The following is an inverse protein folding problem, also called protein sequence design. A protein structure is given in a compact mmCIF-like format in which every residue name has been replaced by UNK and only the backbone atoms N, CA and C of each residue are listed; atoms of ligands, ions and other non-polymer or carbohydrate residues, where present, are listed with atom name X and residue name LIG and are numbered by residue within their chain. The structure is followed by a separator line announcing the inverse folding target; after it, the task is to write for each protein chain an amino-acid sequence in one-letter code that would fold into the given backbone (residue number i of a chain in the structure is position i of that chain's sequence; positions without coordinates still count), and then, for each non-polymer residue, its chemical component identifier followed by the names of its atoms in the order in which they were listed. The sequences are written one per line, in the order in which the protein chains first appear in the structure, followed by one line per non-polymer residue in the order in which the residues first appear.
data_IF_437112488787
#
_entry.id   IF_437112488787
#
_cell.length_a   1.000
_cell.length_b   1.000
_cell.length_c   1.000
_cell.angle_alpha   90.00
_cell.angle_beta   90.00
_cell.angle_gamma   90.00
#
_symmetry.space_group_name_H-M   'P 1'
#
loop_
_entity.id
_entity.type
_entity.pdbx_description
1 polymer ?
#
# COMPACT_ATOMS: atom_id res chain seq x y z
N UNK A 1 -20.27 -13.64 38.44
CA UNK A 1 -19.92 -12.57 37.23
C UNK A 1 -18.57 -12.10 36.92
N UNK A 2 -17.75 -11.70 37.62
CA UNK A 2 -16.07 -11.24 37.04
C UNK A 2 -15.40 -12.15 35.69
N UNK A 3 -15.66 -13.45 36.52
CA UNK A 3 -14.63 -14.43 35.98
C UNK A 3 -15.41 -15.10 34.77
N UNK A 4 -16.64 -15.01 34.34
CA UNK A 4 -17.20 -15.03 32.62
C UNK A 4 -16.68 -13.82 32.23
N UNK A 5 -16.69 -13.02 32.27
CA UNK A 5 -16.37 -11.64 31.70
C UNK A 5 -14.97 -11.60 31.32
N UNK A 6 -13.69 -11.93 32.45
CA UNK A 6 -12.76 -12.24 32.02
C UNK A 6 -12.42 -13.01 31.02
N UNK A 7 -12.94 -14.31 30.87
CA UNK A 7 -12.77 -15.12 29.62
C UNK A 7 -13.32 -14.59 28.59
N UNK A 8 -14.28 -14.12 27.90
CA UNK A 8 -14.58 -13.46 27.37
C UNK A 8 -13.73 -12.54 26.66
N UNK A 9 -13.33 -11.60 27.66
CA UNK A 9 -12.26 -10.65 26.99
C UNK A 9 -11.09 -11.16 26.72
N UNK A 10 -10.35 -12.37 27.30
CA UNK A 10 -9.52 -13.35 26.72
C UNK A 10 -9.51 -13.68 25.61
N UNK A 11 -11.09 -14.24 25.25
CA UNK A 11 -10.95 -14.99 23.73
C UNK A 11 -10.82 -13.58 22.72
N UNK A 12 -11.55 -13.10 23.08
CA UNK A 12 -11.77 -11.40 22.26
C UNK A 12 -9.93 -10.87 21.87
N UNK A 13 -9.13 -10.89 23.41
CA UNK A 13 -7.97 -10.68 22.91
C UNK A 13 -7.05 -11.84 22.04
N UNK A 14 -7.05 -12.95 22.35
CA UNK A 14 -6.47 -14.02 21.26
C UNK A 14 -6.84 -13.81 20.20
N UNK A 15 -8.39 -13.50 19.44
CA UNK A 15 -8.54 -13.18 18.13
C UNK A 15 -8.08 -12.15 17.48
N UNK A 16 -8.23 -11.02 18.40
CA UNK A 16 -7.21 -10.12 17.84
C UNK A 16 -6.18 -10.29 17.60
N UNK A 17 -5.29 -11.46 18.71
CA UNK A 17 -3.36 -11.24 18.09
C UNK A 17 -3.44 -12.15 17.46
N UNK A 18 -4.57 -13.24 17.00
CA UNK A 18 -4.29 -14.14 15.90
C UNK A 18 -4.45 -13.48 14.92
N UNK A 19 -5.69 -12.50 14.73
CA UNK A 19 -6.16 -11.57 13.30
C UNK A 19 -4.77 -10.64 12.54
N UNK A 20 -4.13 -10.27 13.76
CA UNK A 20 -2.85 -9.64 13.25
C UNK A 20 -2.01 -10.19 12.83
N UNK A 21 -1.34 -11.32 14.01
CA UNK A 21 -0.50 -12.14 13.03
C UNK A 21 -0.91 -13.13 11.56
N UNK A 22 -2.17 -13.16 11.36
CA UNK A 22 -2.25 -13.33 10.21
C UNK A 22 -2.36 -12.24 8.92
N UNK A 23 -2.59 -11.15 9.08
CA UNK A 23 -2.49 -10.25 8.35
C UNK A 23 -1.04 -9.58 8.01
N UNK A 24 -0.07 -9.51 9.18
CA UNK A 24 1.16 -9.55 9.03
C UNK A 24 1.93 -10.29 8.10
N UNK A 25 1.52 -12.03 8.39
CA UNK A 25 2.51 -12.94 7.47
C UNK A 25 2.15 -13.34 6.74
N UNK A 26 0.43 -13.88 6.60
CA UNK A 26 -0.31 -14.02 5.24
C UNK A 26 -0.24 -13.16 4.43
N UNK A 27 -1.52 -12.14 4.88
CA UNK A 27 -1.39 -11.20 3.49
C UNK A 27 -0.42 -10.66 2.54
N UNK A 28 0.62 -9.91 2.89
CA UNK A 28 1.50 -10.03 1.72
C UNK A 28 1.92 -10.32 0.79
N UNK A 29 2.50 -12.32 1.47
CA UNK A 29 2.43 -13.07 0.72
C UNK A 29 1.16 -13.87 -0.38
N UNK A 30 -0.03 -13.41 0.07
CA UNK A 30 -1.37 -13.83 -0.93
C UNK A 30 -1.52 -12.55 -1.71
N UNK A 31 -0.60 -11.37 -1.66
CA UNK A 31 -1.45 -10.33 -2.45
C UNK A 31 -0.21 -10.49 -3.55
N UNK A 32 0.86 -10.39 -3.10
CA UNK A 32 2.12 -11.19 -3.79
C UNK A 32 1.56 -12.38 -5.55
N UNK A 33 1.58 -13.53 -4.70
CA UNK A 33 1.14 -14.45 -5.36
C UNK A 33 0.06 -14.23 -6.79
N UNK A 34 -1.00 -13.74 -5.76
CA UNK A 34 -2.23 -13.60 -6.47
C UNK A 34 -1.69 -12.47 -8.01
N UNK A 35 -1.04 -11.27 -7.33
CA UNK A 35 -0.47 -10.63 -8.54
C UNK A 35 0.51 -11.35 -10.02
N UNK A 36 1.42 -11.75 -9.40
CA UNK A 36 2.14 -12.91 -10.24
C UNK A 36 1.16 -13.85 -10.87
N UNK A 37 0.32 -14.18 -10.14
CA UNK A 37 -0.50 -14.88 -10.87
C UNK A 37 -1.52 -14.29 -11.94
N UNK A 38 -1.86 -13.15 -11.94
CA UNK A 38 -2.22 -12.23 -12.65
C UNK A 38 -1.84 -11.98 -14.06
N UNK A 39 -0.58 -11.62 -13.98
CA UNK A 39 0.47 -11.16 -14.54
C UNK A 39 0.62 -12.72 -15.79
N UNK A 40 1.46 -13.40 -15.41
CA UNK A 40 1.24 -15.11 -16.08
C UNK A 40 0.05 -15.30 -16.62
N UNK A 41 -1.44 -15.00 -16.38
CA UNK A 41 -2.59 -14.84 -17.37
C UNK A 41 -2.62 -14.02 -18.48
N UNK A 42 -2.13 -13.12 -18.18
CA UNK A 42 -2.32 -11.83 -18.99
C UNK A 42 -1.03 -11.65 -20.46
N UNK A 43 -0.36 -12.94 -20.09
CA UNK A 43 0.76 -13.23 -20.85
C UNK A 43 2.21 -12.51 -21.01
N UNK A 44 2.41 -11.53 -19.51
CA UNK A 44 3.81 -11.20 -19.38
C UNK A 44 4.76 -12.29 -18.83
N UNK A 45 4.77 -13.26 -18.95
CA UNK A 45 5.82 -14.11 -18.39
C UNK A 45 7.08 -13.83 -19.05
N UNK A 46 7.56 -13.41 -19.98
CA UNK A 46 9.10 -12.82 -19.75
C UNK A 46 9.21 -11.08 -18.74
N UNK A 47 8.42 -10.51 -18.48
CA UNK A 47 9.04 -9.44 -17.26
C UNK A 47 9.22 -10.02 -15.89
N UNK A 48 8.26 -11.16 -15.63
CA UNK A 48 8.73 -11.77 -14.40
C UNK A 48 10.23 -12.83 -14.85
N UNK A 49 10.61 -13.48 -15.85
CA UNK A 49 11.35 -14.08 -15.88
C UNK A 49 12.99 -13.14 -15.91
N UNK A 50 12.82 -11.65 -16.98
CA UNK A 50 13.65 -11.16 -16.79
C UNK A 50 13.85 -10.23 -15.52
N UNK A 51 12.92 -9.88 -14.54
CA UNK A 51 13.66 -9.56 -13.31
C UNK A 51 14.35 -10.77 -12.08
N UNK A 52 13.94 -11.64 -12.20
CA UNK A 52 14.53 -12.84 -11.41
C UNK A 52 16.61 -12.96 -11.93
N UNK A 53 16.76 -12.24 -12.93
CA UNK A 53 17.84 -12.45 -13.40
C UNK A 53 18.80 -11.33 -13.23
N UNK A 54 17.98 -9.92 -13.24
CA UNK A 54 18.25 -9.33 -12.97
C UNK A 54 18.67 -8.47 -11.68
N UNK A 55 17.63 -8.88 -10.58
CA UNK A 55 17.56 -8.65 -9.67
C UNK A 55 18.80 -9.79 -8.19
N UNK A 56 19.88 -9.81 -8.98
CA UNK A 56 20.99 -10.47 -7.92
C UNK A 56 21.90 -9.66 -7.35
N UNK A 57 21.75 -8.75 -7.47
CA UNK A 57 22.88 -7.80 -6.60
C UNK A 57 22.85 -6.00 -6.86
N UNK A 58 22.66 -5.63 -5.75
CA UNK A 58 22.97 -4.05 -5.24
C UNK A 58 22.70 -3.72 -3.85
N UNK A 59 23.59 -3.61 -2.95
CA UNK A 59 23.10 -3.31 -2.31
C UNK A 59 23.11 -1.81 -2.16
N UNK A 60 22.36 -0.81 -2.01
CA UNK A 60 22.65 0.52 -1.84
C UNK A 60 23.43 0.89 -0.56
N UNK A 61 24.78 1.19 -0.45
CA UNK A 61 24.63 2.19 1.05
C UNK A 61 24.37 3.61 0.93
N UNK A 62 23.54 3.59 2.06
CA UNK A 62 22.89 4.79 2.49
C UNK A 62 23.58 5.31 3.92
N UNK A 63 23.97 6.48 3.35
CA UNK A 63 24.08 7.70 4.51
C UNK A 63 23.04 7.90 4.76
N UNK A 64 22.76 7.73 6.41
CA UNK A 64 21.77 8.07 6.63
C UNK A 64 21.15 8.92 7.75
N UNK A 65 22.32 9.93 8.31
CA UNK A 65 22.31 10.81 8.69
C UNK A 65 21.85 12.47 8.51
N UNK A 66 22.75 12.95 7.32
CA UNK A 66 22.46 13.95 6.42
C UNK A 66 20.54 14.48 6.18
N UNK A 67 19.84 13.42 6.03
CA UNK A 67 18.34 13.24 5.08
C UNK A 67 17.53 13.74 6.30
N UNK A 68 17.72 13.18 7.56
CA UNK A 68 16.83 12.95 8.67
C UNK A 68 16.41 14.01 8.81
N UNK A 69 17.42 14.88 9.43
CA UNK A 69 17.40 16.70 10.17
C UNK A 69 16.60 17.53 8.78
N UNK A 70 17.04 17.55 7.52
CA UNK A 70 16.37 18.34 7.04
C UNK A 70 14.79 17.73 5.79
N UNK A 71 14.02 16.61 6.09
CA UNK A 71 12.74 16.00 5.92
C UNK A 71 11.83 15.82 6.82
N UNK A 72 12.31 16.44 8.00
CA UNK A 72 11.55 15.90 9.30
C UNK A 72 10.37 17.24 9.41
N UNK A 73 10.81 18.53 9.31
CA UNK A 73 10.37 19.74 9.35
C UNK A 73 8.90 19.84 8.75
N UNK A 74 8.88 20.23 7.09
CA UNK A 74 8.25 19.77 6.49
C UNK A 74 6.72 18.89 6.46
N UNK A 75 7.50 17.47 6.81
CA UNK A 75 6.66 16.47 7.00
C UNK A 75 5.56 16.58 8.53
N UNK A 76 6.55 17.33 9.31
CA UNK A 76 5.73 17.57 10.82
C UNK A 76 4.44 18.06 10.39
N UNK A 77 4.56 19.66 9.58
CA UNK A 77 3.42 20.41 9.46
C UNK A 77 2.48 20.28 8.22
N UNK A 78 2.99 19.06 7.25
CA UNK A 78 2.12 18.69 6.76
C UNK A 78 0.74 17.57 7.74
N UNK A 79 1.83 16.61 8.31
CA UNK A 79 0.98 15.88 9.05
C UNK A 79 -0.12 16.51 9.81
N UNK A 80 0.40 17.44 10.97
CA UNK A 80 -0.75 18.47 11.90
C UNK A 80 -1.84 19.10 10.63
N UNK A 81 -1.73 19.46 9.73
CA UNK A 81 -2.09 19.82 8.69
C UNK A 81 -3.31 18.88 8.30
N UNK A 82 -3.08 17.57 8.10
CA UNK A 82 -3.78 16.55 8.32
C UNK A 82 -4.72 16.21 9.32
N UNK A 83 -4.20 16.25 10.49
CA UNK A 83 -4.58 16.24 11.68
C UNK A 83 -5.45 17.45 12.33
N UNK A 84 -5.49 18.77 11.73
CA UNK A 84 -6.56 19.46 11.64
C UNK A 84 -8.01 19.39 10.46
N UNK A 85 -7.33 18.65 9.64
CA UNK A 85 -8.52 18.29 8.47
C UNK A 85 -9.40 17.43 8.85
N UNK A 86 -8.90 16.32 9.72
CA UNK A 86 -10.32 14.66 10.57
C UNK A 86 -10.88 15.73 11.13
N UNK A 87 -10.92 16.62 12.04
CA UNK A 87 -11.62 17.41 13.49
C UNK A 87 -12.98 17.95 12.23
N UNK A 88 -12.68 17.62 11.61
CA UNK A 88 -14.73 18.22 11.21
C UNK A 88 -15.17 16.57 10.26
N UNK A 89 -15.81 16.33 10.61
CA UNK A 89 -16.56 14.52 10.50
C UNK A 89 -16.95 14.91 9.19
N UNK A 90 -16.95 13.91 8.39
CA UNK A 90 -17.09 13.36 6.84
C UNK A 90 -16.58 14.07 6.36
N UNK A 91 -16.21 15.61 6.14
CA UNK A 91 -15.34 16.58 5.13
C UNK A 91 -14.15 16.33 5.23
N UNK A 92 -13.46 16.15 6.52
CA UNK A 92 -11.87 15.83 6.72
C UNK A 92 -11.47 14.42 6.02
N UNK A 93 -12.02 13.33 6.55
CA UNK A 93 -11.32 11.96 5.56
C UNK A 93 -11.69 11.84 4.21
N UNK A 94 -12.55 12.65 3.73
CA UNK A 94 -12.80 12.93 2.06
C UNK A 94 -11.08 13.50 1.63
N UNK A 95 -11.36 15.08 2.43
CA UNK A 95 -9.70 15.82 1.79
C UNK A 95 -8.84 14.97 1.63
N UNK A 96 -7.92 14.46 2.88
CA UNK A 96 -7.15 13.78 3.47
C UNK A 96 -6.97 12.34 2.17
N UNK A 97 -7.97 11.82 2.18
CA UNK A 97 -8.37 10.52 0.86
C UNK A 97 -7.67 11.26 -0.25
N UNK A 98 -8.08 12.27 -0.62
CA UNK A 98 -7.36 12.93 -2.23
C UNK A 98 -6.06 13.35 -2.16
N UNK A 99 -5.51 13.64 -1.22
CA UNK A 99 -4.02 14.07 -0.92
C UNK A 99 -3.07 12.86 -0.89
N UNK A 100 -3.97 11.95 -0.37
CA UNK A 100 -3.27 10.50 -0.19
C UNK A 100 -3.38 9.24 -1.19
N UNK A 101 -4.44 9.41 -1.97
CA UNK A 101 -4.24 8.79 -3.17
C UNK A 101 -3.27 8.65 -4.09
N UNK A 102 -2.83 9.57 -4.85
CA UNK A 102 -1.59 9.29 -5.53
C UNK A 102 -0.28 8.28 -5.29
N UNK A 103 -0.30 8.49 -3.71
CA UNK A 103 0.95 7.43 -2.64
C UNK A 103 0.20 6.16 -2.84
N UNK A 104 -1.35 6.48 -2.54
CA UNK A 104 -1.79 4.86 -2.24
C UNK A 104 -1.28 3.88 -3.64
N UNK A 105 -1.76 4.93 -4.68
CA UNK A 105 -2.29 3.96 -6.20
C UNK A 105 -0.58 3.74 -6.16
N UNK A 106 0.72 4.68 -5.91
CA UNK A 106 2.06 4.18 -6.30
C UNK A 106 2.28 3.04 -5.42
N UNK A 107 2.25 3.15 -4.55
CA UNK A 107 2.50 1.64 -3.30
C UNK A 107 1.58 0.65 -3.92
N UNK A 108 0.25 0.40 -4.54
CA UNK A 108 -0.30 -0.37 -5.36
C UNK A 108 0.61 -0.90 -6.45
N UNK A 109 1.53 -0.11 -6.94
CA UNK A 109 2.31 -0.68 -8.37
C UNK A 109 3.23 -0.39 -8.41
N UNK A 110 3.93 -0.64 -6.87
CA UNK A 110 5.67 -0.74 -6.25
C UNK A 110 5.95 -2.13 -6.79
N UNK A 111 5.10 -3.48 -6.75
CA UNK A 111 5.49 -4.49 -6.96
C UNK A 111 5.60 -4.57 -8.85
N UNK A 112 4.78 -3.78 -9.71
CA UNK A 112 4.51 -3.61 -10.76
C UNK A 112 6.80 -3.15 -11.51
N UNK A 113 6.52 -2.27 -10.61
CA UNK A 113 7.81 -1.35 -10.44
C UNK A 113 8.99 -2.05 -10.35
N UNK A 114 8.71 -3.01 -9.37
CA UNK A 114 9.98 -3.92 -9.17
C UNK A 114 10.38 -4.90 -9.99
N UNK A 115 9.11 -5.70 -10.54
CA UNK A 115 9.49 -6.38 -11.89
C UNK A 115 9.78 -5.64 -12.99
N UNK A 116 9.26 -4.70 -13.38
CA UNK A 116 10.23 -3.27 -14.63
C UNK A 116 11.50 -3.60 -13.95
N UNK A 117 12.05 -3.55 -13.00
CA UNK A 117 13.29 -3.02 -12.34
C UNK A 117 13.37 -1.54 -12.93
N UNK A 118 12.44 -0.86 -12.27
CA UNK A 118 12.71 0.84 -12.57
C UNK A 118 13.20 0.75 -11.46
N UNK A 119 14.28 2.05 -11.49
CA UNK A 119 14.91 3.03 -10.75
C UNK A 119 13.60 4.09 -9.72
N UNK A 120 14.39 4.14 -8.05
CA UNK A 120 13.56 5.03 -7.66
C UNK A 120 12.96 6.61 -8.46
N UNK A 121 14.14 6.89 -9.01
CA UNK A 121 13.59 8.47 -9.25
C UNK A 121 13.11 7.92 -10.66
N UNK A 122 13.28 6.85 -11.51
CA UNK A 122 12.35 6.84 -13.16
C UNK A 122 11.38 7.07 -12.31
N UNK A 123 10.30 5.61 -11.54
CA UNK A 123 9.40 6.08 -10.61
C UNK A 123 8.90 6.99 -10.16
N UNK A 124 9.50 8.01 -9.54
CA UNK A 124 8.79 9.38 -9.27
C UNK A 124 8.37 10.26 -11.00
N UNK A 125 9.72 10.32 -11.08
CA UNK A 125 9.39 10.93 -12.36
C UNK A 125 7.84 10.60 -12.84
N UNK A 126 8.12 9.67 -13.44
CA UNK A 126 6.73 8.45 -14.52
C UNK A 126 5.61 9.10 -13.52
N UNK A 127 5.40 8.74 -11.87
CA UNK A 127 4.16 9.23 -11.42
C UNK A 127 3.85 10.59 -11.21
N UNK A 128 4.72 11.33 -10.92
CA UNK A 128 4.77 13.22 -11.01
C UNK A 128 4.05 13.46 -12.58
N UNK A 129 4.30 12.54 -13.83
CA UNK A 129 4.18 12.89 -15.07
C UNK A 129 2.56 12.85 -15.43
N UNK A 130 2.16 10.85 -14.50
CA UNK A 130 0.89 10.54 -14.95
C UNK A 130 0.03 10.68 -13.30
N UNK A 131 0.54 12.28 -12.63
CA UNK A 131 0.02 12.31 -11.08
C UNK A 131 -1.95 12.36 -11.15
N UNK A 132 -2.69 13.02 -11.96
CA UNK A 132 -3.67 13.00 -12.38
C UNK A 132 -4.66 11.38 -12.34
N UNK A 133 -3.94 10.39 -13.41
CA UNK A 133 -4.18 9.28 -13.62
C UNK A 133 -3.98 7.96 -12.01
N UNK A 134 -3.20 8.13 -11.12
CA UNK A 134 -2.64 7.86 -10.43
C UNK A 134 -3.33 8.33 -8.86
N UNK A 135 -4.11 9.62 -9.18
CA UNK A 135 -4.91 10.17 -8.29
C UNK A 135 -6.16 9.61 -8.18
N UNK A 136 -7.04 8.92 -9.60
CA UNK A 136 -8.48 8.75 -9.58
C UNK A 136 -8.00 7.17 -9.22
N UNK A 137 -7.46 6.39 -9.64
CA UNK A 137 -6.79 5.11 -9.35
C UNK A 137 -6.83 5.07 -7.42
N UNK A 138 -6.00 5.94 -6.94
CA UNK A 138 -5.96 5.79 -5.70
C UNK A 138 -6.69 6.41 -5.04
N UNK A 139 -7.68 7.29 -5.45
CA UNK A 139 -9.10 7.21 -5.01
C UNK A 139 -10.04 6.39 -4.78
N UNK A 140 -10.03 5.44 -6.23
CA UNK A 140 -10.92 4.33 -5.93
C UNK A 140 -10.58 3.31 -4.98
N UNK A 141 -9.04 2.89 -4.87
CA UNK A 141 -8.50 1.76 -3.96
C UNK A 141 -9.12 2.46 -2.12
N UNK A 142 -8.82 3.78 -1.98
CA UNK A 142 -9.05 4.43 -1.03
C UNK A 142 -10.69 4.00 -0.67
N UNK A 143 -11.59 4.30 -1.41
CA UNK A 143 -12.86 4.22 -1.14
C UNK A 143 -13.18 2.66 -1.12
N UNK A 144 -12.99 1.88 -2.01
CA UNK A 144 -12.87 0.71 -1.98
C UNK A 144 -12.63 0.25 -0.38
N UNK A 145 -11.35 0.63 0.29
CA UNK A 145 -10.99 0.12 1.32
C UNK A 145 -11.82 0.34 2.89
N UNK A 146 -11.98 1.88 2.50
CA UNK A 146 -13.20 2.76 3.76
C UNK A 146 -14.51 1.71 3.96
N UNK A 147 -14.45 0.70 3.24
CA UNK A 147 -15.75 -0.10 3.65
C UNK A 147 -15.38 -1.18 5.26
N UNK A 148 -15.56 -0.92 6.42
CA UNK A 148 -15.51 -1.39 7.42
C UNK A 148 -16.40 -2.95 7.07
N UNK A 149 -15.29 -3.86 7.49
CA UNK A 149 -16.28 -5.59 6.54
C UNK A 149 -15.12 -6.37 5.35
N UNK A 150 -15.55 -5.46 4.74
CA UNK A 150 -15.07 -5.70 3.25
C UNK A 150 -13.53 -5.44 3.15
N UNK A 151 -12.95 -4.65 3.53
CA UNK A 151 -11.34 -4.58 3.66
C UNK A 151 -10.35 -5.04 2.77
N UNK A 152 -10.44 -6.40 3.39
CA UNK A 152 -9.69 -7.38 2.97
C UNK A 152 -10.16 -8.04 1.45
N UNK A 153 -11.26 -8.00 1.15
CA UNK A 153 -11.55 -8.60 -0.23
C UNK A 153 -11.55 -7.56 -1.27
N UNK A 154 -11.49 -6.13 -0.45
CA UNK A 154 -11.42 -4.64 -1.63
C UNK A 154 -10.11 -4.68 -2.18
N UNK A 155 -8.95 -5.40 -0.82
CA UNK A 155 -7.49 -5.15 -1.42
C UNK A 155 -7.32 -6.49 -2.22
N UNK A 156 -7.90 -7.55 -2.38
CA UNK A 156 -7.74 -8.56 -3.13
C UNK A 156 -7.88 -8.14 -4.90
N UNK A 157 -9.10 -7.22 -4.64
CA UNK A 157 -9.81 -6.85 -5.78
C UNK A 157 -9.14 -5.43 -6.68
N UNK A 158 -8.52 -4.73 -5.37
CA UNK A 158 -7.40 -3.55 -5.50
C UNK A 158 -6.24 -3.87 -5.97
N UNK A 159 -5.90 -4.93 -5.80
CA UNK A 159 -4.47 -5.50 -6.22
C UNK A 159 -4.54 -6.10 -7.37
N UNK A 160 -5.64 -6.75 -8.03
CA UNK A 160 -6.01 -7.31 -9.29
C UNK A 160 -6.03 -6.27 -10.24
N UNK A 161 -6.62 -5.19 -9.94
CA UNK A 161 -6.84 -3.79 -10.45
C UNK A 161 -5.64 -3.44 -11.13
N UNK A 162 -4.82 -3.45 -9.72
CA UNK A 162 -3.16 -2.47 -10.28
C UNK A 162 -2.30 -3.45 -11.40
N UNK A 163 -2.82 -4.92 -11.10
CA UNK A 163 -2.05 -5.44 -12.03
C UNK A 163 -2.57 -5.28 -13.43
N UNK A 164 -3.70 -5.66 -14.09
CA UNK A 164 -4.27 -5.02 -15.00
C UNK A 164 -3.78 -4.17 -15.88
N UNK A 165 -4.15 -3.18 -14.42
CA UNK A 165 -3.46 -1.64 -15.19
C UNK A 165 -1.74 -1.45 -15.36
N UNK A 166 -0.93 -3.06 -15.40
CA UNK A 166 0.09 -3.23 -15.98
C UNK A 166 0.37 -3.88 -17.74
N UNK A 167 -1.04 -4.26 -17.83
CA UNK A 167 -1.16 -4.86 -19.21
C UNK A 167 -1.40 -3.85 -20.55
#
# INVERSE_FOLDING_TARGET
MGTISAMVVMFHLCQRIFALCLKIILFPQLQAVVFDAVLTREGLYDVLFNYNLRNRYKPDTLNIPRILFKSVLPTLFSEISHLALVLVPVVGPLIVSIKRAPRRAKDGHKRCFELLGWKPEVINDYCAKNNFDYTKVGLVLLFLEMIPGFTFFFLFTNNIGMALWMV
#
